data_IF_258236028398
#
_entry.id   IF_258236028398
#
_cell.length_a   1.000
_cell.length_b   1.000
_cell.length_c   1.000
_cell.angle_alpha   90.00
_cell.angle_beta   90.00
_cell.angle_gamma   90.00
#
_symmetry.space_group_name_H-M   'P 1'
#
loop_
_entity.id
_entity.type
_entity.pdbx_description
1 polymer ?
#
# COMPACT_ATOMS: atom_id res chain seq x y z
N UNK A 1 0.03 -8.51 -3.14
CA UNK A 1 -0.72 -8.93 -2.44
C UNK A 1 -1.62 -9.73 -3.99
N UNK A 2 -2.64 -8.60 -3.98
CA UNK A 2 -3.68 -9.21 -5.24
C UNK A 2 -3.15 -9.24 -6.64
N UNK A 3 -1.29 -8.93 -6.75
CA UNK A 3 -0.95 -8.81 -8.29
C UNK A 3 -1.82 -8.44 -9.20
N UNK A 4 -1.97 -7.04 -8.98
CA UNK A 4 -2.81 -5.80 -9.97
C UNK A 4 -4.21 -6.34 -10.00
N UNK A 5 -4.67 -7.46 -9.14
CA UNK A 5 -6.60 -7.75 -9.61
C UNK A 5 -7.23 -6.92 -8.71
N UNK A 6 -6.68 -6.13 -7.44
CA UNK A 6 -7.39 -5.18 -6.91
C UNK A 6 -6.82 -3.80 -7.33
N UNK A 7 -7.14 -2.67 -7.50
CA UNK A 7 -6.09 -1.14 -8.28
C UNK A 7 -6.59 -0.34 -6.63
N UNK A 8 -5.06 0.10 -6.01
CA UNK A 8 -4.70 1.25 -5.40
C UNK A 8 -5.48 2.13 -5.72
N UNK A 9 -6.61 3.11 -5.08
CA UNK A 9 -6.66 4.18 -6.09
C UNK A 9 -5.96 5.53 -5.46
N UNK A 10 -5.86 6.48 -6.14
CA UNK A 10 -5.76 7.88 -4.98
C UNK A 10 -7.26 8.68 -4.78
N UNK A 11 -6.67 9.03 -3.93
CA UNK A 11 -8.38 9.90 -3.59
C UNK A 11 -7.43 11.25 -2.86
N UNK A 12 -8.50 11.74 -2.85
CA UNK A 12 -8.13 13.42 -1.96
C UNK A 12 -9.33 14.13 -1.44
N UNK A 13 -9.90 14.67 -0.56
CA UNK A 13 -10.52 15.61 0.20
C UNK A 13 -10.11 17.40 -0.31
N UNK A 14 -11.54 17.68 -1.02
CA UNK A 14 -11.78 19.19 -1.02
C UNK A 14 -12.02 20.07 0.13
N UNK A 15 -11.29 20.83 0.32
CA UNK A 15 -11.94 21.63 1.52
C UNK A 15 -13.24 22.27 1.22
N UNK A 16 -13.81 22.99 2.27
CA UNK A 16 -15.14 23.22 1.90
C UNK A 16 -14.91 24.74 2.22
N UNK A 17 -15.95 25.94 1.21
CA UNK A 17 -15.47 27.13 1.46
C UNK A 17 -16.07 27.90 2.64
N UNK A 18 -17.21 26.86 3.03
CA UNK A 18 -17.75 27.55 4.26
C UNK A 18 -17.94 26.62 5.49
N UNK A 19 -17.83 26.43 6.36
CA UNK A 19 -18.59 25.36 7.96
C UNK A 19 -17.39 24.18 7.73
N UNK A 20 -16.99 23.74 8.76
CA UNK A 20 -16.31 22.44 9.08
C UNK A 20 -17.19 21.26 8.04
N UNK A 21 -16.31 20.39 7.56
CA UNK A 21 -16.32 18.63 7.38
C UNK A 21 -15.50 17.68 8.08
N UNK A 22 -16.53 17.07 8.40
CA UNK A 22 -15.87 16.11 9.45
C UNK A 22 -15.91 14.77 9.14
N UNK A 23 -15.20 13.76 9.09
CA UNK A 23 -14.82 12.27 8.82
C UNK A 23 -14.05 11.38 9.58
N UNK A 24 -14.45 10.08 9.72
CA UNK A 24 -13.39 9.39 10.47
C UNK A 24 -13.14 8.48 10.12
N UNK A 25 -12.01 8.27 9.45
CA UNK A 25 -11.08 7.22 8.70
C UNK A 25 -10.95 5.41 9.88
N UNK A 26 -11.50 4.99 9.40
CA UNK A 26 -10.27 3.64 10.39
C UNK A 26 -9.50 2.48 9.03
N UNK A 27 -8.50 2.05 9.90
CA UNK A 27 -7.85 1.69 8.76
C UNK A 27 -7.17 0.36 9.24
N UNK A 28 -7.79 -0.77 8.23
CA UNK A 28 -6.82 -2.30 8.80
C UNK A 28 -5.86 -2.11 8.29
N UNK A 29 -4.60 -1.95 8.50
CA UNK A 29 -3.46 -2.37 8.30
C UNK A 29 -2.73 -3.71 8.78
N UNK A 30 -1.85 -4.22 7.66
CA UNK A 30 -1.17 -5.73 7.83
C UNK A 30 -0.30 -5.15 9.42
N UNK A 31 0.67 -6.30 9.84
CA UNK A 31 1.56 -6.48 10.81
C UNK A 31 2.47 -5.40 11.02
N UNK A 32 1.82 -4.07 11.69
CA UNK A 32 3.38 -3.01 12.03
C UNK A 32 3.86 -3.17 13.37
N UNK A 33 3.30 -3.73 14.39
CA UNK A 33 4.02 -4.00 15.31
C UNK A 33 5.04 -4.11 15.86
N UNK A 34 6.06 -3.15 16.37
CA UNK A 34 7.47 -3.07 16.40
C UNK A 34 8.20 -4.68 17.55
N UNK A 35 6.74 -5.03 18.41
CA UNK A 35 7.05 -6.36 19.09
C UNK A 35 6.86 -7.88 18.31
N UNK A 36 6.81 -7.48 17.22
CA UNK A 36 6.49 -8.73 15.98
C UNK A 36 7.66 -9.21 14.90
N UNK A 37 7.99 -10.13 15.08
CA UNK A 37 8.79 -10.05 13.56
C UNK A 37 8.37 -9.46 11.99
N UNK A 38 9.32 -9.12 11.39
CA UNK A 38 8.52 -8.61 10.04
C UNK A 38 8.36 -9.40 9.22
N UNK A 39 7.05 -8.88 8.83
CA UNK A 39 6.55 -10.42 7.93
C UNK A 39 6.87 -9.74 6.28
N UNK A 40 7.59 -10.78 5.71
CA UNK A 40 7.19 -10.48 4.25
C UNK A 40 5.82 -10.73 3.73
N UNK A 41 5.71 -9.39 2.38
CA UNK A 41 4.27 -9.12 1.90
C UNK A 41 4.73 -9.61 0.64
N UNK A 42 4.14 -9.91 -0.77
CA UNK A 42 4.56 -10.33 -2.05
C UNK A 42 3.30 -10.73 -2.38
N UNK A 43 2.96 -10.87 -3.90
CA UNK A 43 2.04 -11.60 -4.59
C UNK A 43 1.30 -13.04 -3.86
N UNK A 44 0.42 -13.11 -3.98
CA UNK A 44 -0.02 -14.26 -3.43
C UNK A 44 -0.06 -15.48 -3.97
N UNK A 45 0.81 -16.59 -3.70
CA UNK A 45 1.32 -17.61 -4.61
C UNK A 45 0.16 -18.40 -5.75
N UNK A 46 -1.13 -18.35 -4.92
CA UNK A 46 -1.71 -19.30 -5.27
C UNK A 46 -3.22 -18.18 -6.41
N UNK A 47 -2.39 -16.75 -7.11
CA UNK A 47 -2.91 -15.77 -8.16
C UNK A 47 -1.80 -16.03 -8.75
N UNK A 48 -0.77 -16.24 -8.44
CA UNK A 48 0.53 -16.29 -10.04
C UNK A 48 0.62 -17.53 -10.31
N UNK A 49 1.03 -17.69 -12.04
CA UNK A 49 0.86 -18.65 -12.90
C UNK A 49 1.41 -18.27 -14.22
N UNK A 50 1.92 -19.03 -15.58
CA UNK A 50 2.59 -18.63 -16.33
C UNK A 50 2.45 -17.79 -17.10
N UNK A 51 0.10 -17.30 -17.08
CA UNK A 51 -0.14 -16.68 -17.64
C UNK A 51 -0.28 -15.03 -16.61
N UNK A 52 -0.52 -15.17 -15.60
CA UNK A 52 -0.48 -13.87 -14.72
C UNK A 52 1.07 -14.00 -13.68
N UNK A 53 2.37 -13.43 -14.41
CA UNK A 53 3.56 -13.65 -14.09
C UNK A 53 3.87 -12.59 -12.46
N UNK A 54 4.44 -12.96 -11.28
CA UNK A 54 4.44 -11.68 -10.50
C UNK A 54 4.66 -10.76 -11.30
N UNK A 55 4.18 -9.22 -10.03
CA UNK A 55 4.93 -8.19 -10.73
C UNK A 55 4.70 -7.60 -9.84
N UNK A 56 5.01 -7.97 -8.63
CA UNK A 56 6.15 -7.21 -7.40
C UNK A 56 7.05 -8.41 -6.95
N UNK A 57 8.31 -8.39 -6.34
CA UNK A 57 8.83 -8.74 -5.22
C UNK A 57 8.40 -8.66 -4.26
N UNK A 58 8.94 -9.74 -3.07
CA UNK A 58 8.89 -9.71 -1.73
C UNK A 58 9.13 -8.65 -1.38
N UNK A 59 8.50 -7.90 -0.19
CA UNK A 59 9.27 -6.90 0.77
C UNK A 59 8.80 -6.83 2.09
N UNK A 60 9.39 -6.47 3.06
CA UNK A 60 9.17 -6.16 4.60
C UNK A 60 7.79 -4.78 4.75
N UNK A 61 7.24 -5.43 5.21
CA UNK A 61 5.56 -4.33 5.53
C UNK A 61 6.83 -2.81 6.32
N UNK A 62 7.66 -2.92 7.01
CA UNK A 62 8.61 -2.23 7.59
C UNK A 62 8.98 -0.86 6.34
N UNK A 63 9.97 -1.15 5.75
CA UNK A 63 9.87 -1.06 4.24
C UNK A 63 9.53 -0.52 3.68
N UNK A 64 8.11 -0.46 3.25
CA UNK A 64 6.75 -0.38 2.85
C UNK A 64 6.52 1.08 3.39
N UNK A 65 6.25 0.90 5.10
CA UNK A 65 5.60 2.09 5.68
C UNK A 65 6.94 2.70 5.81
N UNK A 66 8.16 2.81 5.87
CA UNK A 66 8.93 4.01 6.08
C UNK A 66 8.89 4.44 4.74
N UNK A 67 8.91 3.66 3.51
CA UNK A 67 8.55 4.20 2.26
C UNK A 67 7.66 5.46 1.79
N UNK A 68 6.67 4.93 2.26
CA UNK A 68 4.86 5.44 2.48
C UNK A 68 5.09 6.69 3.16
N UNK A 69 5.95 7.19 4.45
CA UNK A 69 5.98 8.33 5.51
C UNK A 69 6.52 9.10 4.91
N UNK A 70 7.71 8.91 4.38
CA UNK A 70 8.83 9.44 3.81
C UNK A 70 8.95 10.18 2.30
N UNK A 71 7.45 9.55 1.32
CA UNK A 71 6.99 10.15 0.29
C UNK A 71 6.73 11.28 -0.18
N UNK A 72 7.22 12.14 -0.70
CA UNK A 72 5.99 13.53 -1.25
C UNK A 72 4.60 13.29 -2.14
N UNK A 73 3.48 14.11 -1.65
CA UNK A 73 2.62 14.04 -2.53
C UNK A 73 2.03 13.52 -3.69
N UNK A 74 2.98 14.31 -4.76
CA UNK A 74 3.06 13.83 -5.72
C UNK A 74 4.01 13.00 -6.37
N UNK A 75 4.26 12.12 -5.99
CA UNK A 75 5.06 11.13 -6.45
C UNK A 75 4.25 9.65 -6.56
N UNK A 76 5.25 9.12 -7.47
CA UNK A 76 4.51 7.88 -7.35
C UNK A 76 4.27 6.76 -6.16
N UNK A 77 2.89 6.21 -6.26
CA UNK A 77 2.91 5.43 -4.79
C UNK A 77 3.88 4.61 -4.40
N UNK A 78 3.65 4.34 -3.03
CA UNK A 78 4.93 3.84 -2.65
C UNK A 78 4.96 2.11 -3.38
N UNK A 79 4.22 1.62 -3.38
CA UNK A 79 4.17 0.28 -4.26
C UNK A 79 4.62 -0.08 -5.25
N UNK A 80 5.27 1.14 -5.80
CA UNK A 80 6.11 1.03 -7.00
C UNK A 80 7.01 0.77 -7.09
N UNK A 81 7.93 1.31 -6.00
CA UNK A 81 9.02 0.59 -5.35
C UNK A 81 9.54 -1.02 -5.50
N UNK A 82 8.45 -1.72 -5.76
CA UNK A 82 9.09 -2.84 -5.13
C UNK A 82 7.86 -3.75 -6.45
N UNK A 83 8.27 -3.07 -7.58
CA UNK A 83 7.46 -3.93 -8.55
C UNK A 83 8.96 -4.11 -9.48
N UNK A 84 8.26 -5.61 -10.31
CA UNK A 84 9.76 -6.38 -10.89
C UNK A 84 10.02 -5.39 -12.30
#
# INVERSE_FOLDING_TARGET
MSNDKFQSVQHRVLANRIGPRVSIACFFIGQTRTDQPDKSYGPIKELISKDNPPLYRDFLISEYHGKFVSQGLDEKPAFHHFKL
#
